data_IF_435826994131
#
_entry.id   IF_435826994131
#
_cell.length_a   1.000
_cell.length_b   1.000
_cell.length_c   1.000
_cell.angle_alpha   90.00
_cell.angle_beta   90.00
_cell.angle_gamma   90.00
#
_symmetry.space_group_name_H-M   'P 1'
#
loop_
_entity.id
_entity.type
_entity.pdbx_description
1 polymer ?
#
# COMPACT_ATOMS: atom_id res chain seq x y z
N UNK A 1 -0.82 17.41 19.56
CA UNK A 1 -0.40 16.41 18.45
C UNK A 1 1.20 15.91 18.89
N UNK A 2 1.79 14.97 20.01
CA UNK A 2 2.26 13.71 20.17
C UNK A 2 3.78 13.81 19.87
N UNK A 3 3.54 13.77 18.24
CA UNK A 3 4.99 13.58 17.19
C UNK A 3 5.53 15.04 16.80
N UNK A 4 4.69 16.23 17.18
CA UNK A 4 5.35 17.84 17.38
C UNK A 4 5.64 18.06 18.27
N UNK A 5 5.46 17.73 19.72
CA UNK A 5 6.12 17.89 20.58
C UNK A 5 7.03 16.61 20.91
N UNK A 6 7.25 15.89 20.18
CA UNK A 6 8.72 14.58 20.30
C UNK A 6 9.49 15.60 19.34
N UNK A 7 9.09 16.12 18.26
CA UNK A 7 10.08 17.11 17.65
C UNK A 7 10.89 18.11 17.94
N UNK A 8 9.73 18.92 19.02
CA UNK A 8 10.38 19.82 19.53
C UNK A 8 11.36 19.49 20.90
N UNK A 9 11.09 18.29 21.22
CA UNK A 9 11.86 17.96 22.42
C UNK A 9 12.98 17.40 22.16
N UNK A 10 13.21 16.62 20.84
CA UNK A 10 14.68 16.28 20.61
C UNK A 10 15.04 16.84 19.20
N UNK A 11 14.83 18.41 19.28
CA UNK A 11 15.81 18.92 18.40
C UNK A 11 17.12 19.31 18.98
N UNK A 12 17.61 18.87 17.82
CA UNK A 12 18.97 18.84 17.93
C UNK A 12 20.12 17.68 18.31
N UNK A 13 18.92 16.52 18.93
CA UNK A 13 19.86 15.57 19.15
C UNK A 13 19.75 14.63 18.00
N UNK A 14 18.40 14.14 18.06
CA UNK A 14 17.57 13.79 16.40
C UNK A 14 16.82 14.69 15.25
N UNK A 15 16.53 13.96 14.05
CA UNK A 15 15.76 14.53 13.05
C UNK A 15 14.45 13.97 13.10
N UNK A 16 13.45 14.61 13.76
CA UNK A 16 11.78 13.51 13.95
C UNK A 16 11.32 14.33 12.76
N UNK A 17 10.63 13.33 11.50
CA UNK A 17 9.97 13.39 10.83
C UNK A 17 8.96 12.89 10.91
N UNK A 18 7.47 13.57 11.13
CA UNK A 18 5.94 13.53 10.98
C UNK A 18 5.39 13.09 9.97
N UNK A 19 4.94 12.15 9.88
CA UNK A 19 3.81 11.86 8.70
C UNK A 19 2.88 11.09 9.09
N UNK A 20 1.88 10.96 8.06
CA UNK A 20 0.34 10.13 8.53
C UNK A 20 0.36 9.00 7.21
N UNK A 21 -0.56 7.76 7.46
CA UNK A 21 -0.76 6.80 6.35
C UNK A 21 -1.50 7.55 5.68
N UNK A 22 -2.08 7.69 4.32
CA UNK A 22 -3.44 7.91 3.37
C UNK A 22 -3.85 6.95 2.88
N UNK A 23 -4.66 6.34 3.47
CA UNK A 23 -5.83 5.19 2.64
C UNK A 23 -6.48 5.64 1.97
N UNK A 24 -5.73 4.85 0.47
CA UNK A 24 -6.45 5.21 -0.66
C UNK A 24 -7.42 3.95 -0.60
N UNK A 25 -9.38 4.47 -0.50
CA UNK A 25 -10.54 4.06 -0.91
C UNK A 25 -11.10 4.48 -2.16
N UNK A 26 -11.47 5.77 -2.52
CA UNK A 26 -11.65 5.63 -3.78
C UNK A 26 -10.92 7.03 -4.05
N UNK A 27 -11.63 7.79 -5.53
CA UNK A 27 -11.20 8.97 -6.49
C UNK A 27 -11.49 10.23 -5.65
N UNK A 28 -12.75 9.97 -4.80
CA UNK A 28 -13.03 11.20 -3.86
C UNK A 28 -13.01 11.94 -3.13
N UNK A 29 -11.96 10.70 -2.00
CA UNK A 29 -10.86 11.04 -1.04
C UNK A 29 -9.52 11.83 -1.08
N UNK A 30 -9.13 11.85 -2.71
CA UNK A 30 -7.62 12.34 -3.31
C UNK A 30 -7.46 13.64 -2.54
N UNK A 31 -8.69 14.75 -2.57
CA UNK A 31 -8.60 16.21 -2.24
C UNK A 31 -8.33 16.32 -0.31
N UNK A 32 -8.88 15.28 0.20
CA UNK A 32 -8.87 14.97 1.74
C UNK A 32 -7.72 14.49 2.32
N UNK A 33 -7.06 13.60 1.61
CA UNK A 33 -5.72 13.05 1.63
C UNK A 33 -4.33 13.73 1.43
N UNK A 34 -4.75 15.11 0.14
CA UNK A 34 -3.96 15.99 -0.19
C UNK A 34 -4.05 16.89 0.43
N UNK A 35 -5.22 17.34 1.16
CA UNK A 35 -4.97 18.50 2.38
C UNK A 35 -4.42 18.49 3.09
N UNK A 36 -4.36 17.19 4.03
CA UNK A 36 -3.45 17.18 5.52
C UNK A 36 -2.33 16.73 4.72
N UNK A 37 -1.40 16.61 3.49
CA UNK A 37 -0.24 16.27 3.21
C UNK A 37 0.44 17.77 2.83
N UNK A 38 -0.68 18.74 2.71
CA UNK A 38 -0.51 20.45 2.58
C UNK A 38 0.18 20.83 3.80
N UNK A 39 -0.22 19.95 5.30
CA UNK A 39 0.10 20.64 6.04
C UNK A 39 1.61 21.25 6.64
N UNK A 40 1.94 22.21 6.79
CA UNK A 40 3.04 22.28 6.78
C UNK A 40 3.79 21.37 7.92
N UNK A 41 3.33 20.84 9.07
CA UNK A 41 3.73 20.60 10.03
C UNK A 41 4.25 18.63 9.66
N UNK A 42 3.10 18.47 8.55
CA UNK A 42 3.85 17.13 7.58
C UNK A 42 5.03 17.39 6.77
N UNK A 43 5.82 16.20 7.01
CA UNK A 43 7.12 16.17 6.56
C UNK A 43 7.06 15.40 4.81
N UNK A 44 6.08 14.08 4.81
CA UNK A 44 5.71 12.93 4.22
C UNK A 44 4.15 12.52 4.86
N UNK A 45 3.77 11.35 3.43
CA UNK A 45 2.91 10.34 3.88
C UNK A 45 3.00 9.26 3.15
N UNK A 46 2.33 8.10 3.61
CA UNK A 46 2.85 6.61 3.15
C UNK A 46 1.28 6.87 2.23
N UNK A 47 1.19 6.39 0.82
CA UNK A 47 0.06 5.83 0.42
C UNK A 47 0.03 4.34 0.61
N UNK A 48 -1.12 4.07 1.21
CA UNK A 48 -1.84 2.70 1.03
C UNK A 48 -3.04 1.90 0.56
N UNK A 49 -2.97 0.96 0.13
CA UNK A 49 -4.43 0.04 -0.50
C UNK A 49 -4.88 -1.04 0.32
N UNK A 50 -6.00 -0.48 1.41
CA UNK A 50 -6.56 -1.65 1.84
C UNK A 50 -8.20 -2.11 1.36
N UNK A 51 -8.60 -1.52 0.65
CA UNK A 51 -9.99 -1.78 -0.08
C UNK A 51 -9.68 -1.74 -1.43
N UNK A 52 -10.66 -2.68 -1.92
CA UNK A 52 -11.19 -2.96 -3.18
C UNK A 52 -12.33 -2.96 -3.39
N UNK A 53 -13.38 -2.19 -4.60
CA UNK A 53 -14.44 -1.94 -4.53
C UNK A 53 -15.25 -1.56 -3.11
N UNK A 54 -14.53 -0.23 -2.26
CA UNK A 54 -15.19 -0.12 -1.16
C UNK A 54 -14.84 -1.26 0.31
N UNK A 55 -14.92 -1.93 -0.28
CA UNK A 55 -14.53 -3.14 0.84
C UNK A 55 -13.05 -3.80 1.22
N UNK A 56 -12.74 -3.86 2.46
CA UNK A 56 -11.68 -4.28 3.35
C UNK A 56 -11.71 -5.41 3.00
N UNK A 57 -9.71 -5.53 2.89
CA UNK A 57 -8.78 -6.79 2.15
C UNK A 57 -8.26 -7.44 3.39
N UNK A 58 -7.81 -6.97 4.53
CA UNK A 58 -7.21 -7.07 5.43
C UNK A 58 -7.77 -7.58 6.78
N UNK A 59 -9.18 -6.83 6.68
CA UNK A 59 -9.68 -7.29 8.53
C UNK A 59 -10.67 -8.85 8.52
N UNK A 60 -10.40 -9.51 7.56
CA UNK A 60 -11.26 -11.03 8.18
C UNK A 60 -11.31 -11.78 6.74
N UNK A 61 -11.28 -13.05 6.78
CA UNK A 61 -11.56 -13.30 5.70
C UNK A 61 -12.65 -13.32 4.67
N UNK A 62 -13.57 -13.06 5.70
CA UNK A 62 -15.24 -12.60 5.35
C UNK A 62 -15.07 -11.67 4.02
N UNK A 63 -14.59 -10.59 4.34
CA UNK A 63 -14.26 -8.95 3.98
C UNK A 63 -13.73 -9.73 2.61
N UNK A 64 -12.43 -10.43 2.53
CA UNK A 64 -12.03 -10.89 1.68
C UNK A 64 -12.61 -11.43 0.10
N UNK A 65 -13.24 -12.56 0.64
CA UNK A 65 -13.69 -13.39 0.13
C UNK A 65 -14.93 -12.28 -0.92
N UNK A 66 -15.62 -11.35 0.29
CA UNK A 66 -16.58 -10.53 -0.35
C UNK A 66 -16.10 -9.66 -1.14
N UNK A 67 -14.96 -9.00 -1.30
CA UNK A 67 -13.75 -8.31 -2.27
C UNK A 67 -13.53 -9.43 -3.45
N UNK A 68 -13.04 -10.75 -3.44
CA UNK A 68 -13.11 -11.18 -4.19
C UNK A 68 -14.46 -11.71 -5.04
N UNK A 69 -15.27 -11.84 -4.43
CA UNK A 69 -16.84 -12.21 -5.28
C UNK A 69 -17.04 -10.71 -6.57
N UNK A 70 -16.83 -9.72 -5.78
CA UNK A 70 -16.74 -8.40 -6.18
C UNK A 70 -15.51 -8.50 -7.32
N UNK A 71 -14.75 -8.76 -7.77
CA UNK A 71 -14.05 -8.90 -8.55
C UNK A 71 -13.65 -10.15 -9.52
N UNK A 72 -15.23 -10.75 -9.53
CA UNK A 72 -16.10 -11.75 -10.63
C UNK A 72 -15.64 -13.10 -9.55
N UNK A 73 -15.30 -13.48 -8.35
CA UNK A 73 -14.96 -14.28 -7.34
C UNK A 73 -13.73 -15.26 -7.95
N UNK A 74 -12.71 -14.55 -8.80
CA UNK A 74 -11.14 -15.29 -8.95
C UNK A 74 -10.53 -14.12 -8.43
N UNK A 75 -9.77 -14.95 -7.54
CA UNK A 75 -8.07 -14.43 -6.82
C UNK A 75 -7.25 -13.84 -7.38
N UNK A 76 -6.88 -14.14 -9.03
CA UNK A 76 -6.00 -13.13 -9.53
C UNK A 76 -6.70 -11.89 -10.01
N UNK A 77 -8.00 -11.74 -10.62
CA UNK A 77 -8.93 -10.55 -10.47
C UNK A 77 -8.83 -9.96 -9.42
N UNK A 78 -8.61 -10.24 -8.22
CA UNK A 78 -8.71 -9.54 -7.22
C UNK A 78 -7.51 -9.28 -6.74
N UNK A 79 -6.18 -9.62 -7.69
CA UNK A 79 -5.34 -9.07 -7.49
C UNK A 79 -5.10 -7.55 -8.36
N UNK A 80 -5.80 -8.15 -9.81
CA UNK A 80 -5.24 -6.76 -10.80
C UNK A 80 -6.22 -5.77 -9.99
N UNK A 81 -7.29 -5.99 -9.63
CA UNK A 81 -7.83 -4.58 -9.69
C UNK A 81 -7.44 -4.36 -8.44
N UNK A 82 -6.69 -4.91 -7.26
CA UNK A 82 -5.69 -4.39 -5.83
C UNK A 82 -4.57 -3.20 -7.01
N UNK A 83 -3.71 -4.34 -7.89
CA UNK A 83 -2.89 -3.26 -8.92
C UNK A 83 -3.21 -2.32 -9.56
N UNK A 84 -4.23 -2.29 -10.17
CA UNK A 84 -5.14 -1.28 -10.51
C UNK A 84 -5.54 -0.12 -9.42
N UNK A 85 -6.26 -0.60 -8.38
CA UNK A 85 -6.51 0.53 -7.19
C UNK A 85 -5.02 0.91 -6.77
N UNK A 86 -3.67 0.50 -6.63
CA UNK A 86 -3.07 0.80 -6.33
C UNK A 86 -2.06 1.69 -7.47
N UNK A 87 -2.28 1.36 -8.47
CA UNK A 87 -2.33 2.74 -9.93
C UNK A 87 -2.92 3.99 -9.73
N UNK A 88 -4.21 4.26 -9.23
CA UNK A 88 -5.21 4.98 -8.85
C UNK A 88 -4.26 5.54 -7.97
N UNK A 89 -4.05 5.27 -6.69
CA UNK A 89 -3.35 5.78 -5.65
C UNK A 89 -2.01 6.58 -6.01
N UNK A 90 -1.09 5.68 -6.93
CA UNK A 90 0.13 6.14 -7.25
C UNK A 90 0.09 7.68 -7.66
N UNK A 91 -0.78 7.60 -8.94
CA UNK A 91 -1.18 9.08 -9.90
C UNK A 91 -1.73 9.57 -9.52
N UNK A 92 -2.75 9.80 -8.68
CA UNK A 92 -3.67 10.91 -8.00
C UNK A 92 -2.94 11.33 -6.53
N UNK A 93 -1.91 10.39 -5.82
CA UNK A 93 -1.79 11.06 -4.94
C UNK A 93 -0.41 11.46 -4.62
N UNK A 94 0.69 10.72 -5.51
CA UNK A 94 2.30 10.63 -5.55
C UNK A 94 2.53 10.73 -3.84
N UNK A 95 2.63 9.78 -3.24
CA UNK A 95 2.57 9.50 -2.07
C UNK A 95 4.61 9.41 -2.14
N UNK A 96 5.29 10.06 -0.56
CA UNK A 96 6.56 9.70 -0.89
C UNK A 96 6.88 8.39 -0.40
N UNK A 97 5.82 7.58 -0.13
CA UNK A 97 6.19 6.49 0.60
C UNK A 97 5.22 5.46 -0.07
N UNK A 98 4.97 4.16 -0.22
CA UNK A 98 4.06 3.61 -0.51
C UNK A 98 4.04 2.38 -0.06
N UNK A 99 3.63 2.37 1.16
CA UNK A 99 2.96 1.12 2.64
C UNK A 99 2.73 -0.85 1.83
N UNK A 100 3.45 -1.13 2.07
CA UNK A 100 3.26 -2.92 2.36
C UNK A 100 2.47 -2.95 1.10
N UNK A 101 3.15 -3.13 -0.14
CA UNK A 101 3.11 -2.77 -1.82
C UNK A 101 2.50 -4.11 -1.81
N UNK A 102 2.16 -5.30 -1.50
CA UNK A 102 1.43 -6.36 -1.55
C UNK A 102 0.62 -7.18 -0.66
N UNK A 103 -0.17 -6.07 0.00
CA UNK A 103 -0.98 -6.32 1.17
C UNK A 103 -1.55 -7.67 0.92
N UNK A 104 -2.54 -7.67 -0.20
CA UNK A 104 -3.54 -8.33 -0.82
C UNK A 104 -3.31 -9.91 -0.72
N UNK A 105 -1.56 -9.97 -0.34
CA UNK A 105 -1.41 -11.53 -0.26
C UNK A 105 -2.11 -12.09 1.66
N UNK A 106 -2.51 -11.31 1.99
CA UNK A 106 -2.62 -11.31 3.90
C UNK A 106 -3.10 -12.92 3.84
N UNK A 107 -4.40 -12.60 2.91
CA UNK A 107 -5.68 -13.26 3.23
C UNK A 107 -5.72 -14.12 2.05
N UNK A 108 -4.88 -14.46 1.28
CA UNK A 108 -4.65 -15.55 0.17
C UNK A 108 -5.28 -16.61 -0.07
N UNK A 109 -5.51 -17.58 -0.65
CA UNK A 109 -5.70 -18.91 -0.49
C UNK A 109 -4.36 -19.29 -0.56
N UNK A 110 -3.14 -18.70 -1.27
CA UNK A 110 -1.86 -19.13 -1.36
C UNK A 110 -0.76 -17.51 -1.40
N UNK A 111 -0.80 -17.13 0.01
CA UNK A 111 -0.04 -15.90 0.36
C UNK A 111 1.84 -16.43 0.01
N UNK A 112 2.01 -17.57 -0.85
CA UNK A 112 3.65 -18.05 -1.06
C UNK A 112 3.52 -17.84 -2.77
N UNK A 113 2.40 -17.98 -3.32
CA UNK A 113 2.51 -18.09 -4.91
C UNK A 113 3.22 -17.13 -5.60
N UNK A 114 4.17 -17.38 -6.11
CA UNK A 114 5.00 -16.50 -7.18
C UNK A 114 3.71 -15.91 -8.25
N UNK A 115 3.90 -14.48 -8.04
CA UNK A 115 2.98 -14.02 -9.02
C UNK A 115 3.43 -13.57 -10.13
N UNK A 116 4.83 -13.98 -11.03
CA UNK A 116 4.66 -13.88 -12.11
C UNK A 116 4.08 -15.27 -13.04
N UNK A 117 3.48 -16.12 -12.16
CA UNK A 117 2.77 -17.00 -12.72
C UNK A 117 1.58 -16.76 -13.17
N UNK A 118 0.78 -15.37 -12.82
CA UNK A 118 -0.25 -14.61 -13.35
C UNK A 118 0.21 -13.28 -13.83
N UNK A 119 0.07 -13.59 -15.07
CA UNK A 119 0.84 -12.52 -16.01
C UNK A 119 0.08 -10.96 -15.88
N UNK A 120 -1.29 -11.26 -15.87
CA UNK A 120 -2.37 -10.30 -16.04
C UNK A 120 -1.83 -8.90 -14.78
N UNK A 121 -1.22 -9.85 -13.54
CA UNK A 121 -0.96 -9.64 -12.41
C UNK A 121 0.47 -9.27 -12.26
N UNK A 122 1.12 -9.95 -12.74
CA UNK A 122 2.68 -9.93 -12.67
C UNK A 122 3.04 -7.78 -14.06
N UNK A 123 2.41 -8.32 -14.60
CA UNK A 123 2.26 -6.69 -15.71
C UNK A 123 1.94 -5.29 -14.64
N UNK A 124 1.09 -5.47 -13.80
CA UNK A 124 0.09 -4.18 -12.97
C UNK A 124 1.53 -4.08 -12.12
N UNK A 125 1.96 -5.23 -11.13
CA UNK A 125 2.90 -4.90 -10.28
C UNK A 125 4.36 -4.08 -11.20
N UNK A 126 4.84 -4.75 -12.18
CA UNK A 126 6.38 -4.19 -12.68
C UNK A 126 5.35 -2.74 -13.64
N UNK A 127 4.50 -2.38 -14.17
CA UNK A 127 4.04 -1.23 -14.21
C UNK A 127 3.89 0.00 -12.84
N UNK A 128 3.26 -0.59 -12.21
CA UNK A 128 3.61 0.41 -10.16
C UNK A 128 5.17 0.84 -10.17
N UNK A 129 5.91 -0.47 -10.32
CA UNK A 129 6.83 -0.34 -9.86
C UNK A 129 7.79 0.89 -10.63
N UNK A 130 7.09 0.78 -11.87
CA UNK A 130 8.04 1.96 -12.76
C UNK A 130 7.51 3.32 -12.33
N UNK A 131 6.42 3.41 -12.08
CA UNK A 131 6.38 4.32 -11.63
C UNK A 131 6.66 4.76 -10.44
N UNK A 132 6.54 3.98 -9.45
CA UNK A 132 7.51 4.45 -8.27
C UNK A 132 8.81 5.04 -8.33
N UNK A 133 9.46 4.26 -8.92
CA UNK A 133 10.62 4.92 -9.35
C UNK A 133 11.18 6.08 -10.39
N UNK A 134 9.83 6.06 -11.09
CA UNK A 134 9.58 7.98 -11.99
C UNK A 134 8.54 8.90 -11.21
N UNK A 135 8.35 8.51 -10.41
CA UNK A 135 8.07 9.44 -8.97
C UNK A 135 9.10 9.59 -7.91
N UNK A 136 10.30 8.97 -7.95
CA UNK A 136 11.42 8.49 -6.82
C UNK A 136 10.84 8.75 -5.23
N UNK A 137 9.47 7.87 -5.19
CA UNK A 137 9.04 7.26 -4.27
C UNK A 137 9.84 6.14 -3.03
N UNK A 138 9.67 6.28 -2.11
CA UNK A 138 10.09 4.69 -1.58
C UNK A 138 9.00 3.77 -1.31
N UNK A 139 9.86 2.56 -1.74
CA UNK A 139 8.92 0.97 -1.36
C UNK A 139 9.28 0.95 -0.08
N UNK A 140 8.35 0.63 1.29
CA UNK A 140 8.62 0.23 2.58
C UNK A 140 8.86 -1.04 2.36
N UNK A 141 9.83 -1.58 3.24
CA UNK A 141 9.83 -3.03 3.51
C UNK A 141 9.00 -3.16 4.91
N UNK A 142 7.88 -3.85 4.46
CA UNK A 142 7.21 -3.84 5.79
C UNK A 142 7.04 -5.31 6.88
N UNK A 143 7.89 -5.42 7.71
CA UNK A 143 7.79 -6.77 8.43
C UNK A 143 6.73 -7.61 9.39
N UNK A 144 5.60 -6.32 9.31
CA UNK A 144 4.38 -6.48 9.96
C UNK A 144 3.56 -8.21 9.29
N UNK A 145 4.27 -8.66 8.36
CA UNK A 145 3.31 -9.62 7.33
C UNK A 145 4.36 -11.04 8.21
N UNK A 146 5.07 -10.70 8.50
CA UNK A 146 5.83 -11.75 9.44
C UNK A 146 5.22 -12.26 11.03
N UNK A 147 4.99 -10.77 11.52
CA UNK A 147 3.77 -10.83 12.78
C UNK A 147 2.49 -11.83 12.47
N UNK A 148 1.87 -11.44 11.28
CA UNK A 148 0.71 -11.70 10.69
C UNK A 148 0.94 -13.95 10.34
N UNK A 149 2.20 -13.80 10.64
CA UNK A 149 2.43 -15.55 9.58
C UNK A 149 2.47 -15.91 8.06
N UNK A 150 2.80 -14.84 7.60
CA UNK A 150 3.63 -14.70 6.51
C UNK A 150 5.46 -15.27 6.40
N UNK A 151 5.73 -16.00 5.59
CA UNK A 151 6.91 -15.94 5.78
C UNK A 151 7.90 -14.97 4.94
N UNK A 152 7.39 -14.05 4.29
CA UNK A 152 8.08 -12.87 4.06
C UNK A 152 7.42 -11.28 4.49
N UNK A 153 8.09 -10.86 4.11
CA UNK A 153 7.97 -9.36 4.46
C UNK A 153 6.49 -8.85 3.36
N UNK A 154 6.31 -7.69 3.58
CA UNK A 154 5.41 -6.52 2.19
C UNK A 154 7.21 -5.90 2.02
N UNK A 155 6.81 -6.00 0.13
CA UNK A 155 6.53 -6.47 -0.63
C UNK A 155 7.59 -8.01 -0.29
N UNK A 156 6.96 -8.97 -1.05
CA UNK A 156 8.00 -10.10 -0.74
C UNK A 156 8.92 -10.33 -1.78
N UNK A 157 9.86 -10.97 -2.10
CA UNK A 157 11.29 -10.92 -2.40
C UNK A 157 11.28 -10.95 -3.91
N UNK A 158 10.27 -11.84 -4.71
CA UNK A 158 10.67 -11.96 -6.03
C UNK A 158 9.68 -10.48 -6.60
N UNK A 159 9.19 -9.45 -6.06
CA UNK A 159 8.83 -8.28 -6.20
C UNK A 159 9.90 -7.05 -5.98
N UNK A 160 10.73 -7.56 -4.71
CA UNK A 160 11.91 -6.66 -4.69
C UNK A 160 13.43 -7.24 -5.89
N UNK A 161 12.89 -8.20 -6.31
CA UNK A 161 14.09 -8.70 -7.66
C UNK A 161 14.09 -7.90 -8.60
N UNK A 162 12.85 -6.88 -9.16
CA UNK A 162 12.89 -6.16 -10.70
C UNK A 162 13.27 -4.90 -10.11
#
# INVERSE_FOLDING_TARGET
>A
MEALRLREKYRGQIKVLVGFEGEWIRRSDTNFILGYAQDPRIDFFIGSVHHIHEIPIDWGLELFEKAKQSSGGIEEKLYEDYFDAQLEMLTSLQPRVVGHFDLIKLLSSDPTRDLRTWTGVWMRIVRNLKIIVEQKALLEINTSALRKGLSEPYPGRVICEV
#
